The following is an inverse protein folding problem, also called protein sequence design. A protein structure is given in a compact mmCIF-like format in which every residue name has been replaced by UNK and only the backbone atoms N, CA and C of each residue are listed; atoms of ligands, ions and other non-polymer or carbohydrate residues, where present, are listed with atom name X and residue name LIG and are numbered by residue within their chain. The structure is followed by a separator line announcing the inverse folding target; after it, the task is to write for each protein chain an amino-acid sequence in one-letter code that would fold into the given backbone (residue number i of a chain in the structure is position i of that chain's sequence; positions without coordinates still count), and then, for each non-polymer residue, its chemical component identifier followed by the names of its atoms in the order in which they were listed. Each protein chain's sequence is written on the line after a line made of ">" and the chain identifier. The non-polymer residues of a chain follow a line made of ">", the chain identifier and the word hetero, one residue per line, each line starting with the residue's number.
data_IF_507184895925
#
_entry.id   IF_507184895925
#
_cell.length_a   1.000
_cell.length_b   1.000
_cell.length_c   1.000
_cell.angle_alpha   90.00
_cell.angle_beta   90.00
_cell.angle_gamma   90.00
#
_symmetry.space_group_name_H-M   'P 1'
#
loop_
_entity.id
_entity.type
_entity.pdbx_description
1 polymer ?
#
# COMPACT_ATOMS: atom_id res chain seq x y z
N UNK A 1 -14.34 -8.01 -2.82
CA UNK A 1 -13.23 -8.36 -1.58
C UNK A 1 -13.84 -8.68 -0.22
N UNK A 2 -14.12 -9.69 0.58
CA UNK A 2 -14.72 -9.67 2.02
C UNK A 2 -13.32 -9.53 3.12
N UNK A 3 -14.15 -8.46 3.92
CA UNK A 3 -12.84 -8.15 5.34
C UNK A 3 -11.92 -9.33 5.91
N UNK A 4 -12.83 -10.45 6.10
CA UNK A 4 -12.29 -11.72 6.72
C UNK A 4 -11.63 -12.39 5.62
N UNK A 5 -11.43 -11.98 4.75
CA UNK A 5 -10.42 -12.86 3.54
C UNK A 5 -8.96 -12.54 3.88
N UNK A 6 -8.84 -10.95 4.20
CA UNK A 6 -7.64 -10.01 4.40
C UNK A 6 -7.28 -9.85 5.57
N UNK A 7 -7.95 -9.90 6.43
CA UNK A 7 -7.85 -9.62 7.90
C UNK A 7 -7.91 -10.83 8.75
N UNK A 8 -6.59 -11.29 9.26
CA UNK A 8 -6.33 -12.11 10.38
C UNK A 8 -7.36 -12.06 11.72
N UNK A 9 -7.47 -10.22 12.33
CA UNK A 9 -7.61 -10.39 13.38
C UNK A 9 -9.28 -9.50 13.64
N UNK A 10 -10.22 -9.71 12.79
CA UNK A 10 -10.92 -8.74 12.97
C UNK A 10 -12.37 -9.22 13.73
N UNK A 11 -13.20 -8.63 14.13
CA UNK A 11 -14.58 -9.41 14.76
C UNK A 11 -15.36 -9.64 13.72
N UNK A 12 -15.62 -10.82 14.23
CA UNK A 12 -16.49 -12.04 13.28
C UNK A 12 -17.85 -11.06 12.76
N UNK A 13 -18.54 -9.78 13.34
CA UNK A 13 -19.30 -8.98 12.75
C UNK A 13 -19.06 -8.50 11.80
N UNK A 14 -17.45 -8.18 11.74
CA UNK A 14 -16.93 -7.10 10.73
C UNK A 14 -16.55 -8.21 9.07
N UNK A 15 -16.54 -9.20 9.15
CA UNK A 15 -15.95 -10.31 8.07
C UNK A 15 -16.65 -10.61 7.07
N UNK A 16 -17.68 -10.19 6.91
CA UNK A 16 -18.26 -10.07 5.61
C UNK A 16 -18.35 -9.06 5.31
N UNK A 17 -17.97 -7.85 5.38
CA UNK A 17 -18.20 -6.28 4.81
C UNK A 17 -17.45 -6.25 3.73
N UNK A 18 -17.74 -5.62 2.49
CA UNK A 18 -17.14 -5.88 1.20
C UNK A 18 -16.03 -4.53 1.13
N UNK A 19 -15.24 -4.35 0.81
CA UNK A 19 -14.11 -3.64 -0.26
C UNK A 19 -13.98 -4.15 -1.69
N UNK A 20 -13.87 -2.98 -2.30
CA UNK A 20 -13.23 -3.08 -3.76
C UNK A 20 -12.08 -2.42 -3.88
N UNK A 21 -11.21 -1.98 -3.01
CA UNK A 21 -9.84 -1.76 -3.15
C UNK A 21 -9.26 -1.01 -1.92
N UNK A 22 -7.78 -0.54 -1.73
CA UNK A 22 -7.48 0.07 -1.25
C UNK A 22 -6.08 1.11 -1.96
N UNK A 23 -6.31 2.22 -0.60
CA UNK A 23 -5.53 3.09 -0.67
C UNK A 23 -5.01 4.16 0.04
N UNK A 24 -3.70 4.34 0.36
CA UNK A 24 -3.18 5.37 1.39
C UNK A 24 -3.00 6.79 1.02
N UNK A 25 -3.39 7.04 -0.25
CA UNK A 25 -3.90 8.51 -0.80
C UNK A 25 -5.39 8.72 -1.44
N UNK A 26 -5.77 9.67 -0.39
CA UNK A 26 -6.87 10.13 -0.57
C UNK A 26 -7.69 10.57 -1.74
N UNK A 27 -7.24 11.43 -2.43
CA UNK A 27 -7.33 11.54 -4.70
C UNK A 27 -7.22 10.13 -4.64
N UNK A 28 -7.19 8.90 -4.76
CA UNK A 28 -7.05 7.76 -4.94
C UNK A 28 -7.90 6.95 -4.80
N UNK A 29 -8.74 7.14 -3.67
CA UNK A 29 -10.15 6.68 -2.75
C UNK A 29 -10.98 6.48 -3.81
N UNK A 30 -11.75 5.34 -4.11
CA UNK A 30 -13.15 5.43 -4.62
C UNK A 30 -14.39 4.55 -3.93
N UNK A 31 -15.47 4.42 -4.46
CA UNK A 31 -16.55 3.65 -3.23
C UNK A 31 -16.12 2.23 -3.38
N UNK A 32 -16.31 2.46 -1.75
CA UNK A 32 -15.88 0.74 -0.72
C UNK A 32 -14.76 0.78 -1.16
N UNK A 33 -13.70 1.59 -1.24
CA UNK A 33 -12.36 1.19 -0.37
C UNK A 33 -12.11 1.24 0.66
N UNK A 34 -10.83 0.90 1.35
CA UNK A 34 -10.10 1.05 2.32
C UNK A 34 -9.14 2.12 2.72
N UNK A 35 -9.25 3.10 3.33
CA UNK A 35 -8.08 4.14 3.17
C UNK A 35 -7.59 4.13 4.62
N UNK A 36 -5.88 3.67 4.12
CA UNK A 36 -5.02 3.61 5.20
C UNK A 36 -4.44 4.85 5.82
N UNK A 37 -4.34 5.36 6.87
CA UNK A 37 -4.25 6.77 6.97
C UNK A 37 -2.69 6.82 7.84
N UNK A 38 -1.76 6.75 6.89
CA UNK A 38 -0.52 6.55 7.69
C UNK A 38 0.16 7.91 7.76
N UNK A 39 0.45 7.37 8.85
CA UNK A 39 1.79 8.85 9.89
C UNK A 39 3.05 8.79 8.99
N UNK A 40 2.87 9.46 8.49
CA UNK A 40 4.32 9.91 7.52
C UNK A 40 5.25 10.98 8.37
N UNK A 41 6.39 10.98 7.96
CA UNK A 41 7.46 12.32 8.59
C UNK A 41 6.56 13.48 8.75
N UNK A 42 6.69 13.96 7.45
CA UNK A 42 6.18 14.83 6.97
C UNK A 42 4.79 15.67 7.29
N UNK A 43 4.10 14.35 6.97
CA UNK A 43 2.61 14.89 6.86
C UNK A 43 1.78 14.05 7.11
N UNK A 44 0.54 13.93 8.73
CA UNK A 44 -0.01 12.61 8.92
C UNK A 44 -1.09 12.42 8.14
N UNK A 45 -1.23 11.01 7.62
CA UNK A 45 -2.33 10.52 7.06
C UNK A 45 -3.68 10.59 7.48
N UNK A 46 -3.63 11.02 9.03
CA UNK A 46 -5.34 10.85 9.75
C UNK A 46 -6.06 12.37 9.17
N UNK A 47 -5.08 13.56 8.90
CA UNK A 47 -5.54 14.83 7.93
C UNK A 47 -6.82 15.03 7.36
N UNK A 48 -6.30 13.63 6.18
CA UNK A 48 -7.07 13.27 4.65
C UNK A 48 -8.36 11.91 5.48
N UNK A 49 -8.55 11.75 6.37
CA UNK A 49 -9.45 10.79 6.74
C UNK A 49 -11.15 11.18 6.22
N UNK A 50 -11.40 12.76 6.45
CA UNK A 50 -12.53 13.55 5.98
C UNK A 50 -12.86 13.14 4.53
N UNK A 51 -11.31 13.95 3.64
CA UNK A 51 -11.39 13.54 2.41
C UNK A 51 -11.47 12.06 1.75
N UNK A 52 -10.77 11.25 2.04
CA UNK A 52 -11.22 9.80 1.82
C UNK A 52 -12.48 9.45 2.58
N UNK A 53 -13.14 9.81 2.85
CA UNK A 53 -14.88 9.67 3.43
C UNK A 53 -15.59 10.22 2.36
N UNK A 54 -15.15 11.59 1.94
CA UNK A 54 -15.89 12.12 1.00
C UNK A 54 -16.03 11.62 -0.46
N UNK A 55 -14.72 11.06 -0.86
CA UNK A 55 -14.32 10.26 -2.04
C UNK A 55 -14.60 9.04 -1.85
N UNK A 56 -15.50 8.38 -1.11
CA UNK A 56 -16.43 7.24 -0.98
C UNK A 56 -15.41 5.95 -0.30
N UNK A 57 -14.69 6.33 0.81
CA UNK A 57 -13.96 5.48 1.46
C UNK A 57 -15.26 4.94 2.67
N UNK A 58 -15.08 3.39 2.84
CA UNK A 58 -16.36 2.74 3.52
C UNK A 58 -15.36 2.28 5.25
N UNK A 59 -14.11 2.38 4.97
CA UNK A 59 -13.05 1.34 5.90
C UNK A 59 -12.19 2.55 6.25
N UNK A 60 -11.75 2.79 7.02
CA UNK A 60 -10.66 3.70 7.56
C UNK A 60 -9.51 2.77 8.71
N UNK A 61 -8.74 2.50 8.27
CA UNK A 61 -7.43 2.05 8.88
C UNK A 61 -6.71 3.33 9.86
N UNK A 62 -6.60 3.43 10.98
CA UNK A 62 -5.83 4.55 12.10
C UNK A 62 -5.37 3.77 13.01
N UNK A 63 -3.94 4.62 13.57
CA UNK A 63 -3.13 4.27 14.71
C UNK A 63 -4.02 5.26 16.33
N UNK A 64 -5.07 6.05 15.27
CA UNK A 64 -5.79 6.41 16.86
C UNK A 64 -6.87 5.48 16.97
N UNK A 65 -7.06 5.39 18.86
CA UNK A 65 -7.62 4.48 19.38
C UNK A 65 -9.37 4.74 19.08
N UNK A 66 -9.95 4.43 18.02
CA UNK A 66 -10.88 4.46 17.45
C UNK A 66 -11.19 2.86 16.57
N UNK A 67 -12.19 2.42 16.69
CA UNK A 67 -12.67 0.66 16.64
C UNK A 67 -13.97 0.78 16.33
N UNK A 68 -14.54 0.63 15.45
CA UNK A 68 -15.96 0.19 15.12
C UNK A 68 -16.96 1.25 14.31
N UNK A 69 -17.46 1.06 14.21
CA UNK A 69 -18.61 1.87 13.36
C UNK A 69 -18.81 3.21 13.65
N UNK A 70 -18.42 4.16 13.14
CA UNK A 70 -18.62 6.01 13.50
C UNK A 70 -19.65 6.81 12.33
N UNK A 71 -20.61 7.00 12.09
CA UNK A 71 -21.35 7.71 11.17
C UNK A 71 -21.73 6.69 9.79
N UNK A 72 -21.22 5.04 9.69
CA UNK A 72 -21.86 4.59 9.06
C UNK A 72 -20.05 4.03 8.16
N UNK A 73 -18.98 4.22 8.72
CA UNK A 73 -17.65 4.46 8.49
C UNK A 73 -16.58 3.01 9.53
N UNK A 74 -16.72 2.72 8.88
CA UNK A 74 -15.83 1.33 9.96
C UNK A 74 -14.53 2.16 10.21
N UNK A 75 -13.83 1.93 11.42
CA UNK A 75 -12.94 2.43 12.04
C UNK A 75 -11.84 1.14 12.58
N UNK A 76 -11.05 0.63 11.64
CA UNK A 76 -9.80 -0.10 12.49
C UNK A 76 -8.80 0.16 13.14
N UNK A 77 -8.81 -0.48 14.02
CA UNK A 77 -7.36 0.41 14.57
C UNK A 77 -6.36 -0.54 14.24
N UNK A 78 -4.95 -0.07 14.16
CA UNK A 78 -3.49 -0.91 13.55
C UNK A 78 -2.41 -0.04 14.46
N UNK A 79 -1.54 -0.96 15.20
CA UNK A 79 -0.64 -0.44 15.65
C UNK A 79 0.44 -0.20 14.25
N UNK A 80 0.46 -1.11 13.63
CA UNK A 80 1.51 -1.05 12.52
C UNK A 80 0.48 -0.68 11.26
N UNK A 81 0.12 0.01 10.36
CA UNK A 81 -0.61 0.61 9.44
C UNK A 81 0.00 0.03 8.34
N UNK A 82 1.38 0.38 8.09
CA UNK A 82 2.54 -0.19 6.98
C UNK A 82 2.71 -1.25 6.81
N UNK A 83 2.51 -1.79 7.82
CA UNK A 83 2.91 -3.81 7.56
C UNK A 83 1.62 -4.08 7.28
N UNK A 84 0.35 -3.66 7.80
CA UNK A 84 -1.03 -4.58 7.37
C UNK A 84 -0.91 -3.90 5.90
N UNK A 85 -0.79 -2.26 5.65
CA UNK A 85 -1.04 -2.14 4.60
C UNK A 85 0.03 -3.18 3.07
N UNK A 86 0.96 -3.31 3.35
CA UNK A 86 1.74 -4.38 2.70
C UNK A 86 1.38 -5.85 2.59
N UNK A 87 1.11 -6.24 3.47
CA UNK A 87 0.40 -7.90 4.21
C UNK A 87 -0.68 -7.68 3.18
N UNK A 88 -1.84 -6.99 2.73
CA UNK A 88 -3.06 -7.06 2.35
C UNK A 88 -2.69 -6.84 1.12
N UNK A 89 -2.13 -5.68 0.46
CA UNK A 89 -1.81 -5.70 -0.83
C UNK A 89 -0.63 -6.83 -1.42
N UNK A 90 -0.27 -8.00 -0.90
CA UNK A 90 0.23 -8.76 -0.93
C UNK A 90 -0.70 -9.77 -1.78
N UNK A 91 -1.52 -9.95 -0.38
CA UNK A 91 -3.12 -11.16 -0.39
C UNK A 91 -3.54 -10.77 -1.81
N UNK A 92 -4.11 -9.35 -2.24
CA UNK A 92 -4.99 -8.70 -3.51
C UNK A 92 -3.94 -9.49 -4.75
N UNK A 93 -2.95 -9.10 -4.28
CA UNK A 93 -2.12 -9.12 -6.08
C UNK A 93 -1.62 -11.06 -6.02
N UNK A 94 -2.46 -11.59 -6.30
CA UNK A 94 -2.39 -12.31 -6.94
C UNK A 94 -0.54 -13.23 -7.34
N UNK A 95 0.00 -12.24 -8.66
CA UNK A 95 0.90 -12.20 -8.97
C UNK A 95 1.99 -11.51 -8.51
N UNK A 96 2.77 -12.51 -7.78
CA UNK A 96 3.79 -12.27 -7.12
C UNK A 96 5.43 -12.42 -7.96
N UNK A 97 6.35 -11.24 -7.85
CA UNK A 97 7.91 -11.89 -8.74
C UNK A 97 8.18 -13.36 -7.32
N UNK A 98 8.54 -14.05 -8.14
CA UNK A 98 9.28 -15.27 -7.98
C UNK A 98 10.87 -15.12 -6.85
N UNK A 99 11.22 -13.66 -7.50
CA UNK A 99 12.53 -13.14 -6.48
C UNK A 99 12.34 -11.59 -6.14
N UNK A 100 12.52 -11.33 -5.15
CA UNK A 100 12.18 -9.84 -4.94
C UNK A 100 13.84 -10.21 -3.79
N UNK A 101 14.57 -8.59 -4.98
CA UNK A 101 16.08 -8.14 -3.89
C UNK A 101 15.94 -6.66 -3.42
N UNK A 102 16.58 -6.77 -2.26
CA UNK A 102 16.26 -5.41 -1.28
C UNK A 102 17.22 -4.75 -1.30
N UNK A 103 17.58 -4.09 -2.02
CA UNK A 103 19.04 -2.88 -1.53
C UNK A 103 19.12 -1.65 -0.22
N UNK A 104 19.56 -1.87 0.53
CA UNK A 104 20.26 -1.01 1.53
C UNK A 104 21.46 -0.66 1.74
N UNK A 105 21.36 0.57 2.46
CA UNK A 105 22.53 1.53 2.79
C UNK A 105 22.50 3.15 2.63
N UNK A 106 23.60 3.65 2.81
CA UNK A 106 23.71 5.08 3.09
C UNK A 106 23.69 5.86 1.58
N UNK A 107 24.64 5.01 0.69
CA UNK A 107 24.74 5.50 -0.33
C UNK A 107 24.50 4.41 -1.33
N UNK A 108 24.83 4.47 -2.73
CA UNK A 108 24.77 3.72 -3.67
C UNK A 108 23.90 2.88 -4.27
N UNK A 109 22.56 3.16 -2.83
CA UNK A 109 21.07 1.99 -3.02
C UNK A 109 20.99 1.70 -4.80
N UNK A 110 20.53 3.08 -5.16
CA UNK A 110 19.81 3.43 -6.14
C UNK A 110 21.40 2.97 -7.74
N UNK A 111 22.24 3.01 -7.63
CA UNK A 111 23.11 2.71 -8.33
C UNK A 111 22.88 0.94 -8.96
N UNK A 112 23.26 0.49 -7.82
CA UNK A 112 23.37 -0.95 -7.31
C UNK A 112 22.10 -1.38 -7.65
N UNK A 113 20.64 -1.18 -7.50
CA UNK A 113 19.79 -1.44 -7.80
C UNK A 113 19.36 -1.36 -9.40
N UNK A 114 19.74 -0.47 -9.96
CA UNK A 114 19.81 0.02 -11.57
C UNK A 114 20.72 -0.94 -12.88
N UNK A 115 22.24 -0.65 -12.20
CA UNK A 115 23.45 -1.88 -12.63
C UNK A 115 22.20 -3.31 -12.55
N UNK A 116 22.08 -3.59 -11.46
CA UNK A 116 21.33 -5.22 -11.36
C UNK A 116 20.21 -5.06 -12.21
N UNK A 117 19.48 -4.25 -12.51
CA UNK A 117 18.31 -4.23 -13.38
C UNK A 117 18.64 -4.46 -14.91
N UNK A 118 20.33 -3.23 -15.02
CA UNK A 118 20.68 -3.28 -16.35
C UNK A 118 20.67 -4.80 -17.21
N UNK A 119 21.62 -5.55 -16.32
CA UNK A 119 22.29 -7.22 -16.14
C UNK A 119 21.37 -7.82 -16.45
N UNK A 120 20.79 -7.88 -15.68
CA UNK A 120 19.22 -9.05 -15.77
C UNK A 120 18.58 -8.51 -17.11
N UNK A 121 18.20 -7.55 -17.19
CA UNK A 121 17.48 -7.23 -18.75
C UNK A 121 18.21 -7.46 -19.90
N UNK A 122 19.42 -6.83 -20.01
CA UNK A 122 19.94 -7.73 -21.09
C UNK A 122 20.54 -8.62 -21.03
N UNK A 123 20.67 -9.77 -19.90
CA UNK A 123 20.56 -11.16 -20.22
C UNK A 123 18.73 -11.89 -20.42
N UNK A 124 17.83 -10.72 -20.91
CA UNK A 124 16.89 -11.24 -21.43
C UNK A 124 16.10 -11.86 -20.24
N UNK A 125 16.30 -11.42 -18.68
CA UNK A 125 15.35 -11.91 -18.08
C UNK A 125 13.88 -11.02 -17.27
N UNK A 126 13.10 -11.39 -17.38
CA UNK A 126 12.08 -10.79 -16.52
C UNK A 126 12.21 -9.83 -15.77
N UNK A 127 12.78 -8.40 -15.51
CA UNK A 127 12.86 -7.80 -14.28
C UNK A 127 12.33 -6.69 -13.72
N UNK A 128 11.89 -5.95 -12.87
CA UNK A 128 11.47 -4.85 -12.93
C UNK A 128 12.41 -4.38 -11.96
N UNK A 129 12.69 -2.82 -11.51
CA UNK A 129 13.16 -2.19 -10.54
C UNK A 129 12.51 -1.37 -9.84
N UNK A 130 12.46 -0.65 -8.55
CA UNK A 130 11.24 0.20 -7.82
C UNK A 130 12.46 0.77 -6.77
N UNK A 131 12.36 2.54 -6.97
CA UNK A 131 13.21 3.44 -6.40
C UNK A 131 13.15 4.65 -6.84
N UNK A 132 14.23 5.68 -5.93
CA UNK A 132 14.29 6.58 -6.31
C UNK A 132 14.06 7.35 -8.14
N UNK A 133 14.89 6.32 -8.43
CA UNK A 133 14.27 6.34 -10.14
C UNK A 133 13.23 5.75 -10.60
N UNK A 134 12.00 5.86 -9.58
CA UNK A 134 10.61 5.19 -10.28
C UNK A 134 10.78 3.90 -10.67
N UNK A 135 10.07 3.51 -11.36
CA UNK A 135 9.27 1.97 -11.35
C UNK A 135 10.28 2.11 -12.88
N UNK A 136 10.81 0.97 -13.32
CA UNK A 136 11.60 0.44 -14.67
C UNK A 136 11.30 -0.64 -15.06
N UNK A 137 10.81 -1.46 -15.67
CA UNK A 137 10.68 -2.49 -16.29
C UNK A 137 10.95 -2.69 -17.85
N UNK A 138 11.25 -3.82 -18.71
CA UNK A 138 11.20 -3.66 -20.01
C UNK A 138 10.55 -2.54 -20.80
N UNK A 139 8.96 -2.60 -20.57
CA UNK A 139 7.64 -1.77 -21.58
C UNK A 139 7.66 -0.88 -20.68
N UNK A 140 7.79 -0.70 -19.34
CA UNK A 140 7.38 0.20 -18.34
C UNK A 140 8.52 0.87 -17.79
N UNK A 141 8.08 2.64 -17.65
CA UNK A 141 8.84 3.65 -17.07
C UNK A 141 8.17 4.73 -16.06
N UNK A 142 7.61 4.36 -14.99
CA UNK A 142 6.95 5.18 -14.33
C UNK A 142 7.41 6.11 -12.88
N UNK A 143 7.52 7.69 -13.46
CA UNK A 143 8.29 8.12 -12.30
C UNK A 143 6.87 8.53 -10.71
N UNK A 144 8.10 7.91 -9.57
CA UNK A 144 7.06 7.79 -8.50
C UNK A 144 7.39 9.52 -7.94
N UNK A 145 6.08 10.18 -7.04
CA UNK A 145 6.10 11.53 -6.60
C UNK A 145 6.76 11.21 -5.01
N UNK A 146 6.63 9.73 -4.82
CA UNK A 146 7.60 9.63 -3.81
C UNK A 146 8.82 8.17 -3.61
N UNK A 147 9.84 9.08 -3.14
CA UNK A 147 10.60 7.68 -3.33
C UNK A 147 10.83 6.45 -1.89
N UNK A 148 9.78 6.47 -1.66
CA UNK A 148 9.89 5.50 -0.31
C UNK A 148 8.23 5.54 -0.47
N UNK A 149 7.71 3.51 -0.16
CA UNK A 149 6.60 3.56 -0.08
C UNK A 149 6.12 3.51 1.42
#
# INVERSE_FOLDING_TARGET
>A
MLLGDYFQNIKDSYKQIFFSGISFDSNKIKRNYIFFAIRGNKIDGNRFISSAISNGAKIIITEKKINGFKNGILFIQSNNIRKLLAEISFRINKKIPNNIIAVTGTNGKSSVADFYYQILNLNNKKVASIGTLGVKSKNLKINLSNTTI
#
